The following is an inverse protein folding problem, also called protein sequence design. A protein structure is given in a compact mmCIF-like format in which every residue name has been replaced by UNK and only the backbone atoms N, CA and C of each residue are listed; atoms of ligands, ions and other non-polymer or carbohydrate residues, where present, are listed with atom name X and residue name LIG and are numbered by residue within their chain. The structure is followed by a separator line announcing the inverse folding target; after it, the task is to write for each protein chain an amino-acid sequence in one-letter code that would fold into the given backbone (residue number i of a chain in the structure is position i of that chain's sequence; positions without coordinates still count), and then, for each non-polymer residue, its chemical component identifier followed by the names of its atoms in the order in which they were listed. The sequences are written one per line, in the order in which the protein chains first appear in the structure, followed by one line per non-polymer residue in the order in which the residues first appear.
data_IF_812917623216
#
_entry.id   IF_812917623216
#
_cell.length_a   1.000
_cell.length_b   1.000
_cell.length_c   1.000
_cell.angle_alpha   90.00
_cell.angle_beta   90.00
_cell.angle_gamma   90.00
#
_symmetry.space_group_name_H-M   'P 1'
#
loop_
_entity.id
_entity.type
_entity.pdbx_description
1 polymer ?
#
# COMPACT_ATOMS: atom_id res chain seq x y z
N UNK A 1 -2.50 -11.04 1.09
CA UNK A 1 -2.37 -9.43 0.42
C UNK A 1 -2.47 -8.78 1.43
N UNK A 2 -2.60 -7.44 0.80
CA UNK A 2 -2.34 -6.18 2.12
C UNK A 2 -3.03 -5.11 0.85
N UNK A 3 -3.48 -3.96 1.89
CA UNK A 3 -3.41 -2.96 1.68
C UNK A 3 -2.41 -1.85 2.06
N UNK A 4 -2.23 -0.91 1.42
CA UNK A 4 -1.96 0.45 2.53
C UNK A 4 -2.69 1.79 2.06
N UNK A 5 -1.84 2.94 3.52
CA UNK A 5 -2.61 4.01 3.47
C UNK A 5 -1.07 5.29 3.82
N UNK A 6 -0.94 6.45 2.89
CA UNK A 6 0.04 7.16 3.90
C UNK A 6 -1.28 8.50 3.73
N UNK A 7 -0.70 9.55 4.62
CA UNK A 7 -1.27 10.48 4.63
C UNK A 7 -0.50 11.79 5.49
N UNK A 8 -0.26 12.81 4.52
CA UNK A 8 0.44 14.05 4.63
C UNK A 8 -0.11 15.10 5.34
N UNK A 9 -0.70 15.78 5.90
CA UNK A 9 -1.16 16.79 6.50
C UNK A 9 -0.63 17.87 7.52
N UNK A 10 -1.42 18.87 7.11
CA UNK A 10 -1.14 20.56 8.22
C UNK A 10 -1.22 20.30 9.68
N UNK A 11 -2.11 19.44 10.50
CA UNK A 11 -2.48 19.07 11.29
C UNK A 11 -2.35 17.83 11.81
N UNK A 12 -2.42 17.22 13.31
CA UNK A 12 -2.27 15.52 13.24
C UNK A 12 -3.21 14.93 12.10
N UNK A 13 -2.35 13.77 12.06
CA UNK A 13 -2.95 12.37 10.76
C UNK A 13 -3.37 11.48 11.29
N UNK A 14 -3.33 11.53 12.66
CA UNK A 14 -3.53 10.00 12.87
C UNK A 14 -4.67 9.21 12.97
N UNK A 15 -5.80 10.42 12.81
CA UNK A 15 -7.14 9.63 12.91
C UNK A 15 -7.28 9.15 11.23
N UNK A 16 -6.73 9.78 10.58
CA UNK A 16 -6.81 10.01 8.92
C UNK A 16 -6.04 8.22 8.73
N UNK A 17 -5.10 8.65 9.20
CA UNK A 17 -4.11 7.37 9.19
C UNK A 17 -5.20 5.99 9.65
N UNK A 18 -5.28 6.21 10.81
CA UNK A 18 -6.00 4.87 11.80
C UNK A 18 -7.15 4.29 10.35
N UNK A 19 -8.30 5.31 10.32
CA UNK A 19 -9.15 4.76 9.96
C UNK A 19 -8.84 4.20 8.29
N UNK A 20 -7.73 5.38 7.48
CA UNK A 20 -7.66 5.20 6.23
C UNK A 20 -6.84 3.62 6.07
N UNK A 21 -6.15 3.15 7.50
CA UNK A 21 -5.78 1.68 7.14
C UNK A 21 -6.50 0.69 7.62
N UNK A 22 -7.94 1.01 8.24
CA UNK A 22 -8.47 -0.19 9.09
C UNK A 22 -9.56 -0.29 7.71
N UNK A 23 -10.13 0.17 6.39
CA UNK A 23 -10.56 0.47 5.74
C UNK A 23 -9.61 -0.67 4.67
N UNK A 24 -8.83 -0.93 4.76
CA UNK A 24 -8.09 -2.00 3.65
C UNK A 24 -8.16 -3.37 4.81
N UNK A 25 -9.03 -3.72 5.89
CA UNK A 25 -9.08 -4.91 6.92
C UNK A 25 -9.57 -5.75 5.92
N UNK A 26 -10.55 -5.86 4.43
CA UNK A 26 -10.49 -6.79 4.13
C UNK A 26 -9.87 -7.43 3.00
N UNK A 27 -8.41 -6.49 3.18
CA UNK A 27 -7.22 -7.01 2.03
C UNK A 27 -6.32 -8.29 3.29
N UNK A 28 -6.20 -8.17 4.23
CA UNK A 28 -5.46 -8.84 4.94
C UNK A 28 -6.10 -8.98 6.51
N UNK A 29 -5.46 -10.48 7.18
CA UNK A 29 -6.36 -10.68 8.46
C UNK A 29 -5.03 -11.20 9.20
N UNK A 30 -3.70 -10.71 9.16
CA UNK A 30 -2.89 -11.05 10.30
C UNK A 30 -2.28 -10.33 10.70
N UNK A 31 -1.89 -9.08 10.26
CA UNK A 31 -1.28 -7.77 10.80
C UNK A 31 -1.54 -6.37 10.15
N UNK A 32 -1.48 -5.48 11.17
CA UNK A 32 -1.91 -4.31 10.82
C UNK A 32 -0.61 -3.45 11.83
N UNK A 33 -0.27 -2.47 10.68
CA UNK A 33 0.53 -1.39 11.56
C UNK A 33 0.31 -0.09 11.05
N UNK A 34 0.88 1.05 11.69
CA UNK A 34 0.97 2.23 11.49
C UNK A 34 2.34 3.29 11.96
N UNK A 35 3.10 4.06 11.01
CA UNK A 35 4.02 5.23 11.38
C UNK A 35 3.43 6.65 11.01
N UNK A 36 4.14 7.21 12.18
CA UNK A 36 4.05 8.39 12.38
C UNK A 36 5.22 9.29 12.48
N UNK A 37 5.33 10.72 11.65
CA UNK A 37 6.15 11.26 12.08
C UNK A 37 5.49 12.81 12.39
N UNK A 38 6.30 13.37 13.56
CA UNK A 38 6.13 14.86 14.31
C UNK A 38 7.17 15.11 14.26
N UNK A 39 7.44 16.66 13.80
CA UNK A 39 8.86 17.71 14.34
C UNK A 39 8.96 17.11 15.82
N UNK A 40 8.10 17.48 16.63
CA UNK A 40 8.72 16.99 18.11
C UNK A 40 9.05 15.49 18.80
N UNK A 41 8.22 15.05 18.12
CA UNK A 41 8.47 13.36 18.81
C UNK A 41 9.23 12.38 17.75
N UNK A 42 9.62 12.85 16.75
CA UNK A 42 10.17 11.96 15.63
C UNK A 42 8.87 10.88 14.91
N UNK A 43 9.58 9.60 14.91
CA UNK A 43 9.40 8.60 14.39
C UNK A 43 8.34 7.63 15.39
N UNK A 44 7.54 7.22 15.31
CA UNK A 44 6.32 6.63 16.10
C UNK A 44 5.99 5.35 15.40
N UNK A 45 6.11 4.12 15.61
CA UNK A 45 5.45 3.13 14.97
C UNK A 45 4.75 2.14 16.05
N UNK A 46 3.17 1.50 15.70
CA UNK A 46 2.49 0.64 15.96
C UNK A 46 2.44 -0.54 15.53
N UNK A 47 2.64 -1.71 15.70
CA UNK A 47 2.04 -2.91 14.77
C UNK A 47 1.95 -3.46 16.19
N UNK A 48 0.75 -4.53 15.39
CA UNK A 48 0.09 -5.49 16.28
C UNK A 48 -0.53 -6.72 15.30
N UNK A 49 -0.58 -8.32 16.05
CA UNK A 49 -1.18 -8.88 15.09
C UNK A 49 -3.22 -8.74 14.85
N UNK A 50 -3.53 -8.94 13.99
CA UNK A 50 -4.63 -8.62 13.97
C UNK A 50 -6.08 -9.92 13.81
N UNK A 51 -5.31 -11.35 13.95
CA UNK A 51 -6.05 -12.05 13.96
C UNK A 51 -7.43 -12.84 14.54
N UNK A 52 -7.29 -12.46 16.32
CA UNK A 52 -8.02 -12.14 16.92
C UNK A 52 -8.57 -11.13 17.31
N UNK A 53 -8.70 -9.91 16.60
CA UNK A 53 -9.50 -9.13 17.34
C UNK A 53 -9.25 -8.03 16.28
N UNK A 54 -10.20 -7.25 15.05
CA UNK A 54 -10.43 -6.23 14.70
C UNK A 54 -9.13 -5.23 14.28
N UNK A 55 -8.95 -4.94 13.81
CA UNK A 55 -7.54 -3.75 13.83
C UNK A 55 -7.89 -2.54 14.75
N UNK A 56 -9.35 -1.79 14.40
CA UNK A 56 -9.58 -0.59 15.27
C UNK A 56 -9.80 -0.95 16.95
N UNK A 57 -9.80 -2.50 17.32
CA UNK A 57 -10.06 -2.65 18.29
C UNK A 57 -8.56 -2.67 19.25
N UNK A 58 -7.44 -3.56 18.29
CA UNK A 58 -5.91 -3.21 18.51
C UNK A 58 -5.22 -2.11 18.87
N UNK A 59 -5.56 -1.27 17.61
CA UNK A 59 -5.07 0.37 17.76
C UNK A 59 -5.75 1.42 18.78
N UNK A 60 -6.75 0.77 19.48
CA UNK A 60 -7.60 1.88 19.64
C UNK A 60 -6.65 2.62 21.42
N UNK A 61 -5.78 2.07 21.88
CA UNK A 61 -4.64 2.82 22.51
C UNK A 61 -3.57 3.62 21.54
N UNK A 62 -2.91 3.10 21.00
CA UNK A 62 -1.94 3.59 20.20
C UNK A 62 -2.32 5.25 19.29
N UNK A 63 -3.65 5.35 18.66
CA UNK A 63 -4.40 6.05 18.50
C UNK A 63 -4.26 7.74 19.26
N UNK A 64 -4.44 6.80 20.69
CA UNK A 64 -4.50 8.26 21.42
C UNK A 64 -3.00 8.30 21.69
N UNK A 65 -2.04 7.69 21.82
CA UNK A 65 -0.63 7.99 21.96
C UNK A 65 -0.32 8.60 20.52
N UNK A 66 -0.55 8.00 19.59
CA UNK A 66 0.53 8.57 18.31
C UNK A 66 0.39 10.32 18.28
N UNK A 67 1.38 10.84 17.66
CA UNK A 67 1.18 12.16 17.07
C UNK A 67 1.59 12.45 16.00
N UNK A 68 1.68 13.16 14.66
CA UNK A 68 2.05 13.67 13.93
C UNK A 68 1.65 14.10 12.53
N UNK A 69 1.61 14.66 11.82
CA UNK A 69 1.56 15.27 10.26
C UNK A 69 2.49 14.14 9.11
N UNK A 70 2.38 13.55 9.51
CA UNK A 70 2.72 12.53 8.21
C UNK A 70 3.06 11.17 8.90
N UNK A 71 1.97 10.12 8.08
CA UNK A 71 1.72 8.42 8.62
C UNK A 71 1.55 7.49 7.07
N UNK A 72 1.89 6.89 7.76
CA UNK A 72 2.27 5.63 6.64
C UNK A 72 1.30 3.98 7.31
N UNK A 73 0.31 3.54 7.08
CA UNK A 73 -0.01 2.34 7.59
C UNK A 73 -0.42 1.05 6.48
N UNK A 74 -0.34 -0.26 6.81
CA UNK A 74 -0.55 -1.12 6.19
C UNK A 74 -1.21 -2.02 7.07
N UNK A 75 -2.14 -3.20 6.15
CA UNK A 75 -2.61 -4.39 6.23
C UNK A 75 -1.84 -5.15 5.34
N UNK A 76 -1.73 -6.90 6.32
CA UNK A 76 -0.55 -7.22 5.85
C UNK A 76 -1.11 -8.73 6.27
N UNK A 77 -1.08 -9.65 5.20
CA UNK A 77 -0.62 -11.20 5.47
C UNK A 77 0.82 -12.06 6.28
N UNK A 78 1.70 -11.30 5.73
CA UNK A 78 2.76 -12.23 5.84
C UNK A 78 3.59 -10.77 7.05
N UNK A 79 4.04 -10.22 6.76
CA UNK A 79 4.77 -9.43 7.76
C UNK A 79 4.63 -8.57 8.60
N UNK A 80 5.29 -7.96 9.85
CA UNK A 80 4.90 -6.78 10.40
C UNK A 80 5.85 -5.46 9.43
N UNK A 81 4.74 -4.59 9.57
CA UNK A 81 5.01 -3.46 9.06
C UNK A 81 4.38 -1.85 9.30
N UNK A 82 4.43 -1.15 9.00
CA UNK A 82 6.05 -0.81 8.49
C UNK A 82 7.36 -0.66 9.28
N UNK A 83 8.18 -0.80 8.54
CA UNK A 83 9.64 -0.64 9.45
C UNK A 83 10.18 0.41 9.43
N UNK A 84 10.76 1.16 10.09
CA UNK A 84 11.35 1.97 10.41
C UNK A 84 13.07 2.03 10.23
N UNK A 85 13.87 2.33 9.34
CA UNK A 85 15.23 2.59 8.87
C UNK A 85 15.88 3.33 9.22
N UNK A 86 17.13 3.45 10.01
CA UNK A 86 18.61 4.74 10.10
C UNK A 86 19.32 4.51 8.85
N UNK A 87 19.70 4.99 7.90
CA UNK A 87 20.50 4.55 7.40
C UNK A 87 21.74 6.10 6.74
N UNK A 88 22.33 5.65 5.70
CA UNK A 88 23.27 7.06 5.21
C UNK A 88 22.41 7.63 4.18
N UNK A 89 21.17 7.90 4.11
CA UNK A 89 20.14 8.13 3.27
C UNK A 89 19.29 8.72 4.54
N UNK A 90 19.60 8.79 5.62
CA UNK A 90 19.00 9.41 6.67
C UNK A 90 17.75 8.59 7.14
N UNK A 91 16.98 8.99 8.09
CA UNK A 91 15.61 7.62 8.66
C UNK A 91 14.72 8.20 7.94
N UNK A 92 14.21 6.84 7.90
CA UNK A 92 12.99 7.30 7.11
C UNK A 92 11.81 5.75 7.70
N UNK A 93 10.78 5.85 7.06
CA UNK A 93 9.97 4.65 7.24
C UNK A 93 9.17 4.36 6.42
N UNK A 94 8.58 2.55 6.18
CA UNK A 94 8.63 1.94 5.11
C UNK A 94 7.41 0.93 4.91
N UNK A 95 6.52 1.03 4.02
CA UNK A 95 5.27 -0.08 3.99
C UNK A 95 5.44 -0.30 2.37
N UNK A 96 5.16 -1.54 2.37
CA UNK A 96 4.93 -2.39 1.35
C UNK A 96 3.65 -3.17 0.82
N UNK A 97 3.40 -3.50 -0.57
CA UNK A 97 2.08 -4.72 -1.00
C UNK A 97 2.79 -4.89 -2.08
N UNK A 98 2.58 -6.02 -2.06
CA UNK A 98 3.19 -6.61 -3.20
C UNK A 98 3.79 -8.44 -2.65
N UNK A 99 4.62 -9.16 -4.37
CA UNK A 99 5.43 -10.03 -3.88
C UNK A 99 6.38 -10.33 -4.79
N UNK A 100 7.59 -10.53 -4.06
CA UNK A 100 8.99 -10.49 -4.75
C UNK A 100 8.82 -12.28 -5.59
N UNK A 101 8.98 -12.08 -6.41
CA UNK A 101 9.38 -13.96 -6.99
C UNK A 101 10.51 -14.03 -6.76
N UNK A 102 11.25 -13.03 -7.45
CA UNK A 102 13.12 -13.52 -7.22
C UNK A 102 13.39 -13.45 -6.00
N UNK A 103 12.68 -13.77 -4.65
CA UNK A 103 13.71 -13.15 -3.36
C UNK A 103 15.35 -13.81 -3.13
N UNK A 104 15.20 -15.14 -3.42
CA UNK A 104 16.33 -15.98 -3.28
C UNK A 104 17.34 -15.20 -4.22
N UNK A 105 17.46 -14.65 -5.62
CA UNK A 105 18.47 -14.10 -6.37
C UNK A 105 18.67 -12.44 -5.55
N UNK A 106 17.96 -11.89 -5.09
CA UNK A 106 18.38 -10.98 -4.60
C UNK A 106 18.73 -10.38 -3.26
N UNK A 107 18.64 -11.87 -2.36
CA UNK A 107 19.33 -12.45 -0.63
C UNK A 107 20.94 -12.69 -1.66
N UNK A 108 21.23 -13.68 -2.33
CA UNK A 108 22.63 -13.93 -2.77
C UNK A 108 23.36 -12.45 -3.25
N UNK A 109 22.38 -11.48 -4.08
CA UNK A 109 23.07 -10.18 -4.81
C UNK A 109 23.08 -9.50 -3.51
N UNK A 110 22.61 -9.41 -2.66
CA UNK A 110 22.61 -8.26 -1.77
C UNK A 110 23.86 -9.02 -0.81
N UNK A 111 24.25 -10.06 -0.35
CA UNK A 111 25.42 -10.79 0.32
C UNK A 111 26.80 -10.55 -0.75
N UNK A 112 26.46 -11.05 -1.79
CA UNK A 112 27.26 -10.24 -2.77
C UNK A 112 27.94 -9.10 -2.77
N UNK A 113 27.13 -7.89 -2.27
CA UNK A 113 27.07 -6.85 -2.56
C UNK A 113 27.34 -6.13 -0.97
N UNK A 114 27.83 -6.93 0.09
CA UNK A 114 28.44 -6.70 1.00
C UNK A 114 27.44 -6.31 2.26
N UNK A 115 26.23 -6.98 2.29
CA UNK A 115 25.30 -6.56 3.18
C UNK A 115 25.72 -8.42 3.96
N UNK A 116 25.58 -7.89 5.05
CA UNK A 116 25.95 -9.13 6.05
C UNK A 116 24.80 -10.02 6.36
N UNK A 117 23.81 -9.21 6.77
CA UNK A 117 22.85 -10.12 7.45
C UNK A 117 21.12 -9.31 7.07
N UNK A 118 20.09 -10.22 7.40
CA UNK A 118 19.12 -9.53 7.65
C UNK A 118 18.10 -9.36 9.09
N UNK A 119 16.90 -8.55 9.85
CA UNK A 119 17.00 -8.39 10.82
C UNK A 119 15.66 -9.06 11.04
N UNK A 120 14.93 -8.54 10.05
CA UNK A 120 13.30 -9.16 9.80
C UNK A 120 12.88 -10.16 9.51
N UNK A 121 12.54 -11.22 10.30
CA UNK A 121 12.28 -12.28 9.91
C UNK A 121 10.94 -12.95 9.85
N UNK A 122 10.14 -13.56 9.40
CA UNK A 122 8.84 -13.81 9.38
C UNK A 122 8.22 -15.52 9.22
N UNK A 123 8.44 -16.47 10.22
CA UNK A 123 8.05 -17.93 9.83
C UNK A 123 9.03 -18.70 9.10
N UNK A 124 10.37 -17.76 8.95
CA UNK A 124 11.25 -18.33 9.06
C UNK A 124 12.27 -17.87 7.23
N UNK A 125 11.52 -16.79 7.25
CA UNK A 125 11.47 -16.20 6.08
C UNK A 125 12.06 -14.76 5.54
N UNK A 126 13.00 -13.87 5.09
CA UNK A 126 13.28 -12.84 5.16
C UNK A 126 12.02 -11.88 4.27
N UNK A 127 11.94 -11.16 5.23
CA UNK A 127 11.25 -9.64 5.62
C UNK A 127 10.79 -9.34 3.91
N UNK A 128 9.87 -9.04 3.57
CA UNK A 128 9.78 -8.77 1.79
C UNK A 128 10.20 -7.06 2.11
N UNK A 129 9.67 -6.33 3.20
CA UNK A 129 10.20 -4.92 3.18
C UNK A 129 10.90 -4.27 3.59
N UNK A 130 11.84 -5.49 4.08
CA UNK A 130 13.43 -5.43 4.50
C UNK A 130 13.63 -5.24 3.51
N UNK A 131 13.87 -6.38 2.96
CA UNK A 131 14.65 -6.96 1.31
C UNK A 131 14.59 -5.38 0.72
N UNK A 132 13.31 -4.86 0.39
CA UNK A 132 12.83 -3.60 -0.79
C UNK A 132 13.76 -2.31 0.26
N UNK A 133 14.05 -2.23 1.59
CA UNK A 133 14.68 -1.39 2.24
C UNK A 133 15.96 -1.67 1.91
N UNK A 134 17.00 -2.77 2.23
CA UNK A 134 18.14 -3.10 1.62
C UNK A 134 18.41 -2.50 0.15
N UNK A 135 17.36 -2.96 -0.68
CA UNK A 135 17.71 -2.96 -2.25
C UNK A 135 18.13 -1.12 -2.22
N UNK A 136 17.00 -0.21 -1.92
CA UNK A 136 17.43 1.11 -1.23
C UNK A 136 18.35 1.96 -1.15
N UNK A 137 18.70 1.31 0.21
CA UNK A 137 19.78 1.57 0.64
C UNK A 137 21.42 1.36 -0.41
N UNK A 138 21.44 0.19 -1.27
CA UNK A 138 22.24 0.59 -2.33
C UNK A 138 22.54 1.05 -2.98
N UNK A 139 22.00 2.40 -2.90
CA UNK A 139 21.90 3.46 -4.11
C UNK A 139 22.23 4.88 -2.88
N UNK A 140 22.68 5.97 -3.79
CA UNK A 140 23.11 6.99 -3.30
C UNK A 140 22.22 8.26 -3.02
N UNK A 141 20.65 8.12 -3.42
CA UNK A 141 19.61 8.60 -2.71
C UNK A 141 18.14 7.48 -2.98
N UNK A 142 17.22 8.25 -2.39
CA UNK A 142 16.29 7.48 -1.79
C UNK A 142 15.67 7.52 -3.34
N UNK A 143 15.71 8.36 -4.41
CA UNK A 143 14.76 8.32 -5.59
C UNK A 143 15.67 7.03 -5.98
N UNK A 144 16.72 7.24 -6.50
CA UNK A 144 17.80 6.17 -7.71
C UNK A 144 17.61 5.11 -6.76
N UNK A 145 17.16 4.72 -5.21
CA UNK A 145 17.16 3.72 -4.55
C UNK A 145 15.53 2.98 -4.92
N UNK A 146 14.65 3.64 -4.61
CA UNK A 146 13.12 3.26 -5.47
C UNK A 146 13.21 2.56 -6.15
N UNK A 147 14.03 3.39 -8.00
CA UNK A 147 13.72 3.27 -9.17
C UNK A 147 14.62 1.88 -9.50
N UNK A 148 15.72 1.46 -8.16
CA UNK A 148 16.48 0.11 -8.73
C UNK A 148 15.50 -1.25 -8.21
N UNK A 149 15.09 -0.45 -6.83
CA UNK A 149 14.24 -1.58 -6.24
C UNK A 149 13.00 -2.19 -6.89
N UNK A 150 12.45 -0.82 -8.02
CA UNK A 150 11.57 -1.28 -9.09
C UNK A 150 11.91 -1.82 -10.12
N UNK A 151 13.01 -1.83 -10.20
CA UNK A 151 13.71 -2.43 -11.46
C UNK A 151 14.36 -3.82 -11.08
N UNK A 152 14.54 -3.82 -10.01
CA UNK A 152 15.22 -5.76 -9.90
C UNK A 152 14.03 -6.43 -9.19
N UNK A 153 12.95 -6.34 -8.89
CA UNK A 153 11.83 -6.73 -8.31
C UNK A 153 11.35 -7.44 -9.22
N UNK A 154 11.53 -8.98 -10.00
CA UNK A 154 10.35 -9.59 -10.47
C UNK A 154 9.05 -9.79 -9.46
N UNK A 155 7.74 -9.44 -10.29
CA UNK A 155 6.59 -9.51 -9.22
C UNK A 155 5.85 -8.09 -9.24
N UNK A 156 5.38 -7.77 -7.89
CA UNK A 156 4.80 -6.32 -7.84
C UNK A 156 5.67 -6.23 -6.54
N UNK A 157 5.53 -4.52 -6.24
CA UNK A 157 6.01 -4.40 -5.21
C UNK A 157 5.58 -2.92 -4.77
N UNK A 158 4.54 -2.48 -5.01
CA UNK A 158 4.33 -0.94 -4.25
C UNK A 158 4.52 -0.59 -2.93
N UNK A 159 4.88 1.07 -2.99
CA UNK A 159 5.46 1.32 -1.31
C UNK A 159 5.26 2.90 -1.57
N UNK A 160 4.65 2.78 0.22
CA UNK A 160 5.43 4.33 0.81
C UNK A 160 6.03 4.20 1.68
N UNK A 161 7.33 4.78 1.24
CA UNK A 161 8.69 5.70 2.09
C UNK A 161 8.35 7.19 2.60
N UNK A 162 7.76 6.95 4.38
CA UNK A 162 7.91 7.95 4.64
C UNK A 162 9.67 8.99 5.61
N UNK A 163 9.38 9.92 4.75
CA UNK A 163 10.80 10.70 5.70
C UNK A 163 10.45 11.80 6.57
N UNK A 164 11.32 12.78 7.27
CA UNK A 164 11.07 13.73 7.96
C UNK A 164 10.15 15.33 6.79
N UNK A 165 10.52 14.66 5.70
CA UNK A 165 9.99 16.14 5.06
C UNK A 165 8.90 15.78 4.39
N UNK A 166 8.49 14.59 3.86
CA UNK A 166 7.26 13.98 3.08
C UNK A 166 7.21 12.60 3.10
N UNK A 167 6.77 11.96 1.81
CA UNK A 167 6.20 10.26 1.53
C UNK A 167 6.44 10.83 0.22
N UNK A 168 7.12 9.79 -0.38
CA UNK A 168 6.94 9.08 -2.00
C UNK A 168 6.57 8.08 -1.70
N UNK A 169 5.21 7.77 -2.34
CA UNK A 169 4.64 7.07 -3.36
C UNK A 169 5.04 6.22 -4.35
N UNK A 170 5.45 5.43 -4.31
CA UNK A 170 5.77 4.18 -5.83
C UNK A 170 4.66 3.38 -6.01
N UNK A 171 4.50 3.23 -7.69
CA UNK A 171 3.54 1.96 -7.97
C UNK A 171 4.91 0.78 -8.29
N UNK A 172 4.42 -0.25 -8.64
CA UNK A 172 5.17 -1.24 -8.99
C UNK A 172 5.47 -0.80 -10.62
N UNK A 173 6.53 -1.70 -10.83
CA UNK A 173 6.92 -1.90 -12.62
C UNK A 173 6.06 -1.73 -13.43
N UNK A 174 5.28 -2.28 -13.23
CA UNK A 174 4.06 -2.46 -14.06
C UNK A 174 2.97 -2.53 -13.63
N UNK A 175 2.27 -1.71 -12.98
CA UNK A 175 1.19 -1.04 -12.22
C UNK A 175 0.24 -2.44 -12.00
N UNK A 176 0.52 -3.55 -11.22
CA UNK A 176 -0.12 -4.63 -11.10
C UNK A 176 -0.73 -4.57 -9.84
N UNK A 177 -0.08 -3.47 -8.83
CA UNK A 177 -0.87 -3.04 -7.57
C UNK A 177 -1.59 -1.58 -7.83
N UNK A 178 -2.28 -1.07 -7.55
CA UNK A 178 -3.38 0.35 -7.63
C UNK A 178 -2.17 1.06 -6.60
N UNK A 179 -2.46 2.57 -7.04
CA UNK A 179 -1.53 3.28 -6.09
C UNK A 179 -2.64 4.93 -6.72
N UNK A 180 -3.13 5.56 -5.35
CA UNK A 180 -4.18 6.26 -5.81
C UNK A 180 -4.20 7.12 -4.72
N UNK A 181 -4.24 8.81 -5.46
CA UNK A 181 -3.84 10.10 -4.62
C UNK A 181 -5.08 10.58 -4.51
N UNK A 182 -5.37 10.84 -2.88
CA UNK A 182 -6.37 11.78 -2.59
C UNK A 182 -6.07 12.71 -1.87
N UNK A 183 -7.07 13.77 -2.32
CA UNK A 183 -6.57 15.62 -1.59
C UNK A 183 -8.00 15.66 -0.62
N UNK A 184 -7.61 16.86 0.19
CA UNK A 184 -8.60 17.59 1.07
C UNK A 184 -7.73 18.91 1.09
N UNK A 185 -8.66 19.32 1.85
CA UNK A 185 -7.89 21.27 1.77
C UNK A 185 -6.63 21.23 2.50
N UNK A 186 -6.53 20.23 3.34
CA UNK A 186 -5.56 20.62 4.22
C UNK A 186 -4.67 19.49 4.08
N UNK A 187 -4.66 18.16 3.35
CA UNK A 187 -4.23 17.02 3.73
C UNK A 187 -3.86 16.02 1.99
N UNK A 188 -3.24 15.63 1.78
CA UNK A 188 -3.06 14.49 0.60
C UNK A 188 -2.36 13.17 1.19
N UNK A 189 -3.41 12.13 0.79
CA UNK A 189 -3.31 10.92 1.01
C UNK A 189 -2.74 9.87 -0.09
N UNK A 190 -2.16 8.84 0.13
CA UNK A 190 -2.12 7.99 -0.80
C UNK A 190 -3.06 6.71 -0.47
N UNK A 191 -3.46 5.54 -1.17
CA UNK A 191 -4.20 4.46 -1.02
C UNK A 191 -3.82 3.51 -2.23
N UNK A 192 -4.14 2.16 -1.17
CA UNK A 192 -4.48 0.98 -2.51
C UNK A 192 -6.12 1.20 -2.89
N UNK A 193 -6.76 1.76 -2.32
CA UNK A 193 -8.57 1.46 -3.14
C UNK A 193 -8.90 2.95 -2.53
N UNK A 194 -9.45 3.66 -3.63
CA UNK A 194 -10.20 5.04 -3.44
C UNK A 194 -11.19 5.30 -2.51
N UNK A 195 -11.77 4.39 -2.05
CA UNK A 195 -13.34 4.14 -1.07
C UNK A 195 -12.74 4.90 0.33
N UNK A 196 -11.24 4.07 0.36
CA UNK A 196 -11.02 4.19 1.87
C UNK A 196 -10.67 5.77 2.18
N UNK A 197 -10.21 6.31 1.30
CA UNK A 197 -10.81 8.39 1.67
C UNK A 197 -11.37 8.93 0.82
N UNK A 198 -12.44 8.52 0.50
CA UNK A 198 -13.22 9.36 0.26
C UNK A 198 -14.61 9.31 1.55
N UNK A 199 -14.25 8.47 2.44
CA UNK A 199 -15.42 8.30 3.88
C UNK A 199 -14.52 8.97 4.75
N UNK A 200 -12.98 9.68 4.63
CA UNK A 200 -12.44 10.62 4.93
C UNK A 200 -12.08 11.88 4.45
N UNK A 201 -13.25 12.47 3.55
CA UNK A 201 -13.50 13.61 2.86
C UNK A 201 -12.43 14.04 1.80
N UNK A 202 -11.59 12.89 1.40
CA UNK A 202 -10.89 13.17 0.22
C UNK A 202 -11.48 13.01 -1.36
N UNK A 203 -11.07 13.37 -1.76
CA UNK A 203 -11.12 13.75 -3.44
C UNK A 203 -10.23 12.54 -4.02
N UNK A 204 -10.82 12.25 -5.41
CA UNK A 204 -9.49 11.48 -6.28
C UNK A 204 -8.87 12.86 -6.55
N UNK A 205 -7.48 12.67 -6.95
CA UNK A 205 -6.10 13.61 -7.22
C UNK A 205 -5.72 12.83 -8.70
N UNK A 206 -5.42 11.83 -8.13
CA UNK A 206 -4.25 11.40 -9.25
C UNK A 206 -3.93 9.72 -9.00
N UNK A 207 -4.46 8.90 -9.66
CA UNK A 207 -3.95 7.47 -10.50
C UNK A 207 -2.75 7.72 -10.15
N UNK A 208 -1.74 6.98 -9.85
CA UNK A 208 -0.03 6.42 -10.22
C UNK A 208 -0.24 5.69 -11.54
N UNK A 209 0.83 5.53 -12.26
CA UNK A 209 1.03 5.20 -13.51
C UNK A 209 2.38 3.78 -12.82
N UNK A 210 2.38 2.70 -14.23
CA UNK A 210 3.68 2.20 -13.70
C UNK A 210 4.93 2.77 -13.64
N UNK A 211 5.69 2.04 -12.48
CA UNK A 211 6.93 2.56 -12.03
C UNK A 211 7.28 4.09 -11.59
N UNK A 212 5.78 4.56 -11.57
CA UNK A 212 5.42 5.93 -11.38
C UNK A 212 5.98 6.09 -10.08
N UNK A 213 6.86 7.58 -9.97
CA UNK A 213 6.79 7.71 -8.19
C UNK A 213 7.08 9.14 -8.14
N UNK A 214 5.73 9.49 -6.94
CA UNK A 214 5.63 10.84 -6.21
C UNK A 214 5.96 11.11 -5.25
N UNK A 215 6.45 12.28 -4.64
CA UNK A 215 6.82 13.06 -3.79
C UNK A 215 5.62 13.64 -3.29
N UNK A 216 5.24 13.83 -1.98
CA UNK A 216 4.19 14.42 -1.74
C UNK A 216 3.98 14.95 -0.12
N UNK A 217 3.93 16.25 0.00
CA UNK A 217 3.36 17.05 1.45
C UNK A 217 2.19 17.26 1.77
N UNK A 218 1.82 17.85 2.36
CA UNK A 218 0.28 18.68 3.06
C UNK A 218 0.21 19.78 1.91
N UNK A 219 0.77 20.07 1.23
CA UNK A 219 1.23 21.15 0.66
C UNK A 219 0.92 21.19 -0.94
N UNK A 220 1.49 20.26 -1.36
CA UNK A 220 1.37 19.51 -2.66
C UNK A 220 1.94 18.20 -3.45
N UNK A 221 2.14 17.63 -4.68
CA UNK A 221 2.50 16.06 -5.18
C UNK A 221 3.27 16.96 -6.07
N UNK A 222 4.98 16.14 -6.14
CA UNK A 222 5.67 16.15 -6.95
C UNK A 222 5.76 15.06 -7.89
N UNK A 223 5.52 14.84 -9.04
CA UNK A 223 6.20 13.71 -9.87
C UNK A 223 7.86 13.45 -10.15
N UNK A 224 8.59 12.96 -9.02
CA UNK A 224 9.88 12.40 -9.62
C UNK A 224 10.28 11.73 -10.14
N UNK A 225 9.90 10.13 -10.55
CA UNK A 225 9.93 9.81 -11.70
C UNK A 225 8.65 9.65 -12.49
N UNK A 226 8.17 9.68 -13.69
CA UNK A 226 7.08 9.98 -14.67
C UNK A 226 6.89 8.30 -14.95
N UNK A 227 5.62 7.65 -15.11
CA UNK A 227 4.73 6.67 -15.66
C UNK A 227 5.72 5.90 -16.75
N UNK A 228 5.78 4.63 -17.04
CA UNK A 228 5.97 3.68 -17.91
C UNK A 228 5.00 3.70 -18.60
N UNK A 229 5.11 3.14 -20.24
CA UNK A 229 4.16 3.11 -20.89
C UNK A 229 3.35 1.14 -20.65
N UNK A 230 4.01 0.27 -20.17
CA UNK A 230 3.81 -0.71 -19.81
C UNK A 230 3.06 -1.42 -18.85
N UNK A 231 2.23 -1.91 -18.62
CA UNK A 231 0.85 -2.06 -17.67
C UNK A 231 0.49 -3.21 -17.59
N UNK A 232 0.44 -4.12 -16.42
CA UNK A 232 0.30 -5.25 -16.41
C UNK A 232 -0.44 -5.89 -15.17
N UNK A 233 -2.17 -4.79 -14.84
CA UNK A 233 -3.02 -4.91 -13.72
C UNK A 233 -3.62 -6.42 -14.04
N UNK A 234 -3.75 -6.46 -12.48
CA UNK A 234 -4.18 -7.56 -11.66
C UNK A 234 -5.81 -7.84 -11.89
N UNK A 235 -6.31 -8.26 -13.09
CA UNK A 235 -7.88 -8.33 -13.10
C UNK A 235 -8.70 -8.83 -11.51
N UNK A 236 -7.88 -9.54 -10.71
CA UNK A 236 -8.79 -10.50 -9.43
C UNK A 236 -8.66 -8.88 -8.55
N UNK A 237 -8.01 -7.52 -9.09
CA UNK A 237 -8.90 -6.33 -8.36
C UNK A 237 -10.33 -6.12 -8.56
N UNK A 238 -10.73 -6.21 -9.74
CA UNK A 238 -12.32 -6.46 -9.71
C UNK A 238 -12.81 -7.45 -9.51
N UNK A 239 -12.34 -8.56 -9.93
CA UNK A 239 -13.20 -9.67 -9.90
C UNK A 239 -13.34 -10.00 -8.36
N UNK A 240 -12.60 -10.42 -7.64
CA UNK A 240 -12.32 -10.65 -6.14
C UNK A 240 -11.96 -9.77 -5.17
N UNK A 241 -10.67 -8.92 -5.06
CA UNK A 241 -10.40 -8.02 -4.08
C UNK A 241 -11.06 -7.20 -3.75
N UNK A 242 -11.10 -5.61 -4.55
CA UNK A 242 -11.57 -4.87 -4.80
C UNK A 242 -13.39 -4.36 -3.85
N UNK A 243 -13.05 -3.36 -3.21
CA UNK A 243 -14.25 -3.07 -2.73
C UNK A 243 -15.20 -2.27 -3.81
N UNK A 244 -16.66 -2.99 -3.07
CA UNK A 244 -17.65 -2.55 -4.86
C UNK A 244 -17.20 -0.88 -5.25
N UNK A 245 -16.76 0.06 -4.05
CA UNK A 245 -17.47 1.29 -4.66
C UNK A 245 -16.16 2.02 -4.79
N UNK A 246 -14.64 0.63 -4.92
CA UNK A 246 -13.91 1.73 -5.43
C UNK A 246 -13.83 1.57 -7.00
N UNK A 247 -12.73 2.11 -7.57
CA UNK A 247 -12.24 2.38 -8.68
C UNK A 247 -11.10 2.01 -9.08
N UNK A 248 -10.37 1.15 -10.10
CA UNK A 248 -8.97 1.60 -10.81
C UNK A 248 -9.04 1.62 -12.11
N UNK A 249 -7.73 2.75 -12.69
CA UNK A 249 -7.99 2.48 -14.22
C UNK A 249 -9.42 3.28 -14.57
N UNK A 250 -10.30 4.05 -13.60
CA UNK A 250 -11.52 4.50 -14.25
C UNK A 250 -12.53 3.51 -14.49
N UNK A 251 -12.43 2.37 -13.78
CA UNK A 251 -13.46 1.02 -13.74
C UNK A 251 -13.57 0.83 -12.79
N UNK A 252 -14.97 1.18 -12.20
CA UNK A 252 -15.42 0.85 -11.21
C UNK A 252 -16.08 -0.98 -10.95
N UNK A 253 -15.44 -1.04 -9.75
CA UNK A 253 -15.89 -2.29 -9.25
C UNK A 253 -17.13 -3.21 -9.37
N UNK A 254 -17.92 -3.04 -9.14
CA UNK A 254 -19.09 -2.93 -9.26
C UNK A 254 -19.31 -3.05 -10.28
N UNK A 255 -19.62 -2.11 -10.64
CA UNK A 255 -19.99 -1.69 -12.64
C UNK A 255 -19.50 -3.37 -13.31
N UNK A 256 -18.20 -3.37 -13.14
CA UNK A 256 -17.28 -4.12 -13.60
C UNK A 256 -18.10 -6.00 -13.45
N UNK A 257 -18.46 -6.29 -12.06
CA UNK A 257 -18.94 -7.47 -11.68
C UNK A 257 -20.21 -7.45 -12.19
N UNK A 258 -21.20 -6.54 -12.29
CA UNK A 258 -22.12 -6.71 -13.09
C UNK A 258 -21.92 -6.74 -14.59
N UNK A 259 -21.41 -6.27 -15.17
CA UNK A 259 -21.26 -6.65 -16.97
C UNK A 259 -20.55 -8.09 -16.44
N UNK A 260 -19.94 -8.39 -15.90
CA UNK A 260 -19.75 -10.19 -15.81
C UNK A 260 -21.06 -11.20 -15.50
N UNK A 261 -22.04 -10.76 -14.32
CA UNK A 261 -22.45 -11.06 -14.40
C UNK A 261 -24.02 -11.28 -15.98
N UNK A 262 -24.16 -10.56 -16.37
CA UNK A 262 -24.79 -10.03 -17.57
C UNK A 262 -24.10 -10.73 -18.47
N UNK A 263 -22.93 -10.71 -18.79
CA UNK A 263 -22.11 -11.97 -20.14
C UNK A 263 -22.49 -13.08 -19.24
N UNK A 264 -22.33 -13.53 -18.56
CA UNK A 264 -22.55 -15.11 -18.12
C UNK A 264 -23.78 -15.31 -18.58
N UNK A 265 -25.11 -14.54 -17.88
CA UNK A 265 -26.39 -14.93 -18.10
C UNK A 265 -26.88 -14.79 -19.80
N UNK A 266 -25.99 -14.32 -20.30
CA UNK A 266 -26.19 -14.04 -21.76
C UNK A 266 -25.74 -14.96 -22.78
N UNK A 267 -24.68 -16.08 -22.09
CA UNK A 267 -24.34 -17.37 -22.36
C UNK A 267 -24.93 -18.70 -21.68
N UNK A 268 -25.61 -18.36 -20.57
CA UNK A 268 -26.02 -19.57 -20.30
C UNK A 268 -27.61 -19.49 -20.67
N UNK A 269 -27.75 -21.22 -21.06
CA UNK A 269 -28.88 -22.12 -21.70
C UNK A 269 -29.93 -22.50 -20.77
N UNK A 270 -29.32 -22.38 -19.25
CA UNK A 270 -30.03 -23.16 -18.31
C UNK A 270 -31.41 -22.17 -18.03
N UNK A 271 -32.62 -23.02 -17.74
CA UNK A 271 -33.48 -22.19 -17.17
C UNK A 271 -33.92 -22.53 -15.99
N UNK A 272 -33.89 -21.91 -14.74
CA UNK A 272 -33.49 -21.44 -13.49
C UNK A 272 -34.61 -21.03 -13.14
N UNK A 273 -35.10 -22.43 -11.90
CA UNK A 273 -35.91 -21.24 -10.92
C UNK A 273 -35.82 -20.77 -9.78
N UNK A 274 -34.71 -20.41 -9.62
CA UNK A 274 -33.73 -19.69 -8.29
C UNK A 274 -32.67 -19.15 -8.91
N UNK A 275 -31.67 -18.12 -8.81
CA UNK A 275 -30.63 -17.72 -8.75
C UNK A 275 -29.96 -17.47 -7.51
N UNK A 276 -28.86 -17.59 -7.01
CA UNK A 276 -28.46 -17.28 -6.43
C UNK A 276 -27.16 -16.47 -6.12
N UNK A 277 -26.27 -15.52 -5.89
CA UNK A 277 -24.98 -15.41 -5.62
C UNK A 277 -24.54 -15.66 -5.14
N UNK A 278 -22.70 -15.85 -4.99
CA UNK A 278 -22.04 -16.54 -3.98
C UNK A 278 -21.42 -15.49 -3.50
N UNK A 279 -21.92 -15.43 -1.97
CA UNK A 279 -20.89 -13.68 -1.30
C UNK A 279 -19.48 -14.20 -1.10
N UNK A 280 -18.59 -12.62 -0.85
CA UNK A 280 -19.06 -11.51 -0.90
C UNK A 280 -19.74 -11.07 -2.68
N UNK A 281 -18.56 -10.96 -3.40
CA UNK A 281 -18.21 -10.75 -4.54
C UNK A 281 -19.24 -11.04 -5.97
N UNK A 282 -20.16 -12.13 -5.70
CA UNK A 282 -21.40 -12.63 -6.45
C UNK A 282 -22.45 -11.89 -5.92
N UNK A 283 -22.81 -10.98 -5.25
CA UNK A 283 -24.04 -10.79 -4.72
C UNK A 283 -24.47 -9.34 -5.24
N UNK A 284 -24.02 -8.80 -5.91
CA UNK A 284 -23.95 -7.65 -6.95
C UNK A 284 -24.90 -7.98 -7.93
#
# INVERSE_FOLDING_TARGET
MGGIFGVASKSNCVSDLFFGTDYHSHLGTRRGGMAVYGKEGGFNRAIHNIQNAPFRTKFERDVQELEGTLGIGCISDTEPQPLLVQSHLGSFAITTVGKINNMDELVKRSFANGCTHFLEMSGGDINATEMVASLINQKSSLIEGIRYAQDVIEGSMTMLVMTPEGIYAARDRLGRTPLILGKKEDAICASFENFAYFNLGYHDYKELGPSEIVFFTPDGVETVSPAKNEMKICSFLWVYYGYPTSSYEGINVEQMRYNCGDMLAKRDNVSADIVAGVPDSGTA
#
